data_IF_338977881604
#
_entry.id   IF_338977881604
#
_cell.length_a   1.000
_cell.length_b   1.000
_cell.length_c   1.000
_cell.angle_alpha   90.00
_cell.angle_beta   90.00
_cell.angle_gamma   90.00
#
_symmetry.space_group_name_H-M   'P 1'
#
loop_
_entity.id
_entity.type
_entity.pdbx_description
1 polymer ?
#
# COMPACT_ATOMS: atom_id res chain seq x y z
N UNK A 1 21.13 -36.03 57.05
CA UNK A 1 20.87 -34.94 56.01
C UNK A 1 20.27 -35.19 54.92
N UNK A 2 18.78 -34.35 54.90
CA UNK A 2 18.33 -33.97 53.12
C UNK A 2 18.37 -33.23 52.83
N UNK A 3 19.57 -32.54 51.77
CA UNK A 3 19.65 -31.48 51.11
C UNK A 3 18.62 -31.50 50.13
N UNK A 4 17.52 -30.89 50.09
CA UNK A 4 16.74 -30.31 49.46
C UNK A 4 17.22 -28.88 48.30
N UNK A 5 17.58 -29.57 47.16
CA UNK A 5 17.70 -28.85 46.37
C UNK A 5 16.31 -28.47 44.93
N UNK A 6 16.15 -27.28 45.48
CA UNK A 6 14.77 -26.41 44.62
C UNK A 6 15.38 -26.18 43.27
N UNK A 7 15.47 -26.80 42.79
CA UNK A 7 15.26 -25.35 41.10
C UNK A 7 14.29 -25.16 40.59
N UNK A 8 14.79 -23.81 40.71
CA UNK A 8 13.37 -22.95 40.26
C UNK A 8 13.83 -22.67 38.75
N UNK A 9 12.82 -23.32 37.88
CA UNK A 9 12.55 -22.90 36.61
C UNK A 9 12.17 -21.44 36.14
N UNK A 10 12.98 -20.86 35.63
CA UNK A 10 12.84 -19.55 35.07
C UNK A 10 12.15 -19.72 33.73
N UNK A 11 10.72 -19.43 33.78
CA UNK A 11 9.95 -19.52 32.90
C UNK A 11 10.55 -18.10 31.98
N UNK A 12 11.36 -18.27 31.08
CA UNK A 12 11.56 -17.00 30.45
C UNK A 12 10.65 -16.74 29.15
N UNK A 13 9.31 -16.17 29.70
CA UNK A 13 8.52 -16.13 28.45
C UNK A 13 8.89 -14.73 27.72
N UNK A 14 9.20 -14.66 26.25
CA UNK A 14 9.64 -14.18 25.10
C UNK A 14 8.45 -13.80 24.83
N UNK A 15 8.43 -12.22 25.52
CA UNK A 15 7.33 -11.44 25.06
C UNK A 15 7.69 -10.99 23.31
N UNK A 16 7.28 -11.66 22.52
CA UNK A 16 7.73 -10.91 20.98
C UNK A 16 6.66 -9.51 21.15
N UNK A 17 7.20 -8.49 20.91
CA UNK A 17 6.99 -6.82 20.99
C UNK A 17 6.33 -7.34 19.68
N UNK A 18 5.15 -7.76 18.97
CA UNK A 18 4.52 -7.49 17.64
C UNK A 18 4.55 -5.38 17.76
N UNK A 19 5.31 -5.07 17.39
CA UNK A 19 5.09 -3.62 17.06
C UNK A 19 4.30 -3.26 16.46
N UNK A 20 2.85 -2.91 17.65
CA UNK A 20 2.08 -2.47 17.16
C UNK A 20 1.94 -0.97 16.32
N UNK A 21 1.82 -0.70 15.28
CA UNK A 21 1.31 0.71 14.60
C UNK A 21 0.85 1.74 15.33
N UNK A 22 1.55 2.87 16.41
CA UNK A 22 0.85 3.60 17.03
C UNK A 22 -0.75 4.18 16.18
N UNK A 23 -1.28 4.19 16.76
CA UNK A 23 -2.52 5.08 16.24
C UNK A 23 -2.16 6.36 15.96
N UNK A 24 -2.34 6.80 14.45
CA UNK A 24 -2.20 8.45 14.31
C UNK A 24 -0.51 8.33 13.85
N UNK A 25 -0.15 7.52 13.75
CA UNK A 25 1.38 7.57 12.80
C UNK A 25 1.30 8.01 11.30
N UNK A 26 0.34 8.02 10.66
CA UNK A 26 -0.09 8.25 9.18
C UNK A 26 -0.24 9.63 9.20
N UNK A 27 -0.94 10.41 10.40
CA UNK A 27 -1.36 12.10 10.58
C UNK A 27 -0.22 12.81 9.69
N UNK A 28 -0.58 13.66 8.83
CA UNK A 28 0.01 14.64 8.19
C UNK A 28 0.92 13.95 7.26
N UNK A 29 0.70 12.38 6.97
CA UNK A 29 1.18 11.88 5.28
C UNK A 29 0.53 12.51 4.26
N UNK A 30 0.86 12.80 3.06
CA UNK A 30 0.32 12.88 1.81
C UNK A 30 -0.23 11.45 1.59
N UNK A 31 -1.26 11.23 0.95
CA UNK A 31 -1.71 9.79 0.36
C UNK A 31 -2.51 9.89 -1.21
N UNK A 32 -1.33 8.59 -1.87
CA UNK A 32 -1.77 9.31 -3.55
C UNK A 32 -2.21 7.66 -3.63
N UNK A 33 -3.86 7.92 -3.94
CA UNK A 33 -4.45 6.82 -3.96
C UNK A 33 -4.67 6.27 -5.78
N UNK A 34 -4.47 5.45 -6.04
CA UNK A 34 -4.47 5.36 -7.86
C UNK A 34 -5.51 4.32 -7.85
N UNK A 35 -6.69 4.47 -8.49
CA UNK A 35 -7.54 3.92 -8.67
C UNK A 35 -8.30 3.40 -9.78
N UNK A 36 -8.65 2.11 -10.03
CA UNK A 36 -8.82 1.40 -11.31
C UNK A 36 -10.20 0.59 -11.81
N UNK A 37 -11.04 1.64 -12.21
CA UNK A 37 -12.84 1.22 -12.44
C UNK A 37 -12.37 0.62 -13.02
N UNK A 38 -13.79 -0.58 -12.44
CA UNK A 38 -14.32 -1.84 -12.63
C UNK A 38 -15.04 -1.79 -13.64
N UNK A 39 -15.28 -2.13 -15.22
CA UNK A 39 -16.28 -2.40 -16.28
C UNK A 39 -15.98 -3.85 -16.92
N UNK A 40 -17.20 -4.57 -17.41
CA UNK A 40 -17.58 -5.45 -17.82
C UNK A 40 -15.82 -6.00 -18.98
N UNK A 41 -15.42 -4.71 -19.75
CA UNK A 41 -14.41 -5.30 -20.76
C UNK A 41 -13.14 -4.50 -20.19
N UNK A 42 -13.34 -4.32 -18.80
CA UNK A 42 -11.56 -4.00 -18.12
C UNK A 42 -11.09 -5.23 -17.76
N UNK A 43 -10.05 -5.44 -17.62
CA UNK A 43 -8.67 -6.55 -17.35
C UNK A 43 -7.86 -6.03 -16.31
N UNK A 44 -7.42 -6.93 -15.46
CA UNK A 44 -6.79 -6.15 -14.36
C UNK A 44 -5.68 -7.36 -14.27
N UNK A 45 -4.37 -7.12 -14.58
CA UNK A 45 -3.32 -8.26 -13.91
C UNK A 45 -2.77 -8.03 -12.22
N UNK A 46 -3.02 -8.00 -11.63
CA UNK A 46 -2.46 -8.30 -10.11
C UNK A 46 -1.40 -8.66 -9.96
N UNK A 47 -0.91 -9.77 -10.74
CA UNK A 47 0.19 -10.33 -10.64
C UNK A 47 1.48 -8.91 -11.01
N UNK A 48 1.21 -8.78 -12.38
CA UNK A 48 1.93 -7.81 -13.14
C UNK A 48 2.42 -6.37 -11.72
N UNK A 49 1.25 -5.87 -11.89
CA UNK A 49 0.85 -4.83 -11.03
C UNK A 49 2.12 -5.19 -9.51
N UNK A 50 1.71 -5.63 -8.52
CA UNK A 50 2.52 -6.00 -7.57
C UNK A 50 3.54 -6.49 -7.35
N UNK A 51 4.20 -7.36 -8.61
CA UNK A 51 5.56 -7.82 -8.67
C UNK A 51 6.67 -6.70 -9.72
N UNK A 52 6.11 -6.14 -10.74
CA UNK A 52 6.35 -5.14 -11.41
C UNK A 52 6.07 -3.50 -11.09
N UNK A 53 4.89 -3.14 -11.90
CA UNK A 53 4.76 -1.72 -11.80
C UNK A 53 5.02 -1.05 -10.35
N UNK A 54 4.17 -1.94 -8.99
CA UNK A 54 4.50 -1.04 -7.43
C UNK A 54 5.79 -0.51 -7.38
N UNK A 55 6.25 -2.03 -7.26
CA UNK A 55 8.12 -1.44 -7.04
C UNK A 55 8.88 -0.40 -7.83
N UNK A 56 8.36 -0.57 -8.94
CA UNK A 56 8.77 0.56 -10.06
C UNK A 56 8.77 2.14 -10.00
N UNK A 57 7.42 2.20 -9.37
CA UNK A 57 7.16 3.46 -8.65
C UNK A 57 7.87 3.76 -7.74
N UNK A 58 7.40 3.09 -6.72
CA UNK A 58 7.87 2.60 -5.58
C UNK A 58 9.80 2.98 -5.34
N UNK A 59 10.02 3.09 -6.32
CA UNK A 59 11.69 3.32 -6.75
C UNK A 59 12.42 4.78 -6.82
N UNK A 60 11.31 4.87 -7.98
CA UNK A 60 11.27 6.69 -8.35
C UNK A 60 10.77 7.47 -6.94
N UNK A 61 10.05 6.80 -5.93
CA UNK A 61 9.64 8.13 -4.82
C UNK A 61 10.88 7.94 -3.81
N UNK A 62 11.40 6.49 -3.57
CA UNK A 62 12.85 6.91 -3.19
C UNK A 62 12.48 7.11 -1.45
N UNK A 63 13.28 7.88 -1.25
CA UNK A 63 12.90 8.56 0.58
C UNK A 63 12.37 9.15 0.83
N UNK A 64 10.94 9.84 0.08
CA UNK A 64 9.96 10.39 0.24
C UNK A 64 8.51 9.27 0.62
N UNK A 65 8.93 8.04 -0.26
CA UNK A 65 7.93 7.30 0.12
C UNK A 65 8.26 6.29 1.75
N UNK A 66 6.98 6.53 2.33
CA UNK A 66 7.16 6.04 3.73
C UNK A 66 6.40 5.00 3.83
N UNK A 67 5.21 3.67 2.56
CA UNK A 67 4.79 2.71 2.43
C UNK A 67 4.05 3.17 1.39
N UNK A 68 3.25 1.77 0.88
CA UNK A 68 2.50 1.54 -0.04
C UNK A 68 1.78 0.18 0.72
N UNK A 69 0.35 0.32 0.04
CA UNK A 69 -0.26 -0.85 -0.11
C UNK A 69 -1.13 -1.05 -1.56
N UNK A 70 -1.68 -2.50 -1.84
CA UNK A 70 -2.42 -2.92 -2.93
C UNK A 70 -3.38 -3.44 -2.08
N UNK A 71 -4.23 -2.89 -2.64
CA UNK A 71 -5.70 -3.79 -2.95
C UNK A 71 -6.81 -4.26 -3.90
N UNK A 72 -7.26 -5.26 -3.92
CA UNK A 72 -8.02 -5.82 -4.93
C UNK A 72 -9.51 -5.54 -4.36
N UNK A 73 -10.22 -5.11 -5.49
CA UNK A 73 -11.79 -4.87 -5.03
C UNK A 73 -12.32 -6.05 -5.01
N UNK A 74 -13.05 -6.63 -4.48
CA UNK A 74 -14.06 -7.82 -3.83
C UNK A 74 -15.40 -7.40 -4.18
N UNK A 75 -16.14 -6.42 -3.74
CA UNK A 75 -17.43 -5.80 -3.74
C UNK A 75 -17.52 -4.56 -3.70
N UNK A 76 -19.00 -3.92 -3.88
CA UNK A 76 -19.31 -2.70 -3.23
C UNK A 76 -19.70 -2.68 -1.99
N UNK A 77 -19.47 -1.70 -1.65
CA UNK A 77 -20.38 -1.14 -0.21
C UNK A 77 -22.13 -1.25 0.34
N UNK A 78 -22.24 -0.78 -1.45
CA UNK A 78 -23.45 -0.56 -1.41
C UNK A 78 -24.35 -1.96 -2.14
N UNK A 79 -25.34 -2.51 -1.45
CA UNK A 79 -26.25 -3.60 -2.18
C UNK A 79 -26.82 -3.40 -3.55
N UNK A 80 -26.94 -4.44 -4.40
CA UNK A 80 -26.97 -4.36 -5.71
C UNK A 80 -26.08 -3.85 -6.41
N UNK A 81 -25.28 -2.79 -5.89
CA UNK A 81 -24.29 -2.48 -7.39
C UNK A 81 -22.98 -3.16 -7.15
N UNK A 82 -22.40 -2.44 -8.87
CA UNK A 82 -21.54 -3.43 -9.34
C UNK A 82 -20.09 -2.67 -8.55
N UNK A 83 -19.31 -3.81 -8.71
CA UNK A 83 -17.74 -3.68 -7.88
C UNK A 83 -17.05 -2.42 -8.63
N UNK A 84 -16.80 -1.39 -7.74
CA UNK A 84 -16.71 0.14 -7.74
C UNK A 84 -15.00 0.30 -9.01
N UNK A 85 -14.42 -0.55 -8.03
CA UNK A 85 -12.86 -0.95 -8.87
C UNK A 85 -12.14 -1.84 -8.61
N UNK A 86 -11.70 -2.31 -10.08
CA UNK A 86 -10.65 -4.19 -9.50
C UNK A 86 -9.70 -3.80 -8.50
N UNK A 87 -8.55 -2.56 -7.98
CA UNK A 87 -7.93 -2.32 -8.06
C UNK A 87 -7.69 -0.66 -7.28
N UNK A 88 -6.65 -0.63 -6.06
CA UNK A 88 -6.44 0.02 -5.63
C UNK A 88 -4.83 0.12 -5.11
N UNK A 89 -3.76 0.88 -5.72
CA UNK A 89 -2.93 1.03 -5.16
C UNK A 89 -2.76 2.60 -4.22
N UNK A 90 -2.02 2.00 -3.40
CA UNK A 90 -2.23 3.55 -2.34
C UNK A 90 -0.33 3.98 -2.33
N UNK A 91 0.23 5.23 -1.90
CA UNK A 91 1.24 5.51 -1.69
C UNK A 91 1.24 6.25 -1.04
N UNK A 92 2.22 6.21 0.29
CA UNK A 92 1.61 7.04 1.85
C UNK A 92 3.21 7.85 1.39
N UNK A 93 3.77 9.12 1.12
CA UNK A 93 4.41 9.97 0.99
C UNK A 93 4.64 10.95 2.23
N UNK A 94 5.82 11.82 2.69
CA UNK A 94 6.28 12.94 3.18
C UNK A 94 5.84 14.03 2.95
N UNK A 95 6.26 14.37 1.55
CA UNK A 95 5.98 15.62 0.76
C UNK A 95 5.27 15.45 -0.44
N UNK A 96 4.25 15.95 -0.97
CA UNK A 96 3.27 16.40 -2.42
C UNK A 96 4.57 16.85 -3.02
N UNK A 97 5.32 18.11 -2.80
CA UNK A 97 6.55 18.53 -3.78
C UNK A 97 7.48 17.48 -4.18
N UNK A 98 7.75 16.85 -3.48
CA UNK A 98 8.80 15.63 -3.58
C UNK A 98 8.37 14.44 -4.56
N UNK A 99 7.09 14.48 -4.16
CA UNK A 99 6.47 13.20 -4.91
C UNK A 99 5.92 13.80 -6.65
N UNK A 100 5.38 14.75 -6.66
CA UNK A 100 5.35 15.68 -7.83
C UNK A 100 6.50 15.87 -8.35
N UNK A 101 7.87 16.06 -7.94
CA UNK A 101 9.36 16.37 -8.60
C UNK A 101 9.74 15.08 -8.89
N UNK A 102 9.77 13.96 -8.18
CA UNK A 102 9.96 12.40 -8.27
C UNK A 102 9.23 11.54 -9.62
N UNK A 103 7.89 12.34 -9.77
CA UNK A 103 6.76 11.95 -10.74
C UNK A 103 7.11 11.92 -12.22
N UNK A 104 6.86 13.52 -12.10
CA UNK A 104 7.04 14.26 -13.58
C UNK A 104 8.18 13.84 -14.35
N UNK A 105 9.60 13.11 -14.19
CA UNK A 105 10.00 12.81 -15.26
C UNK A 105 10.21 11.40 -15.44
N UNK A 106 9.30 10.88 -14.35
CA UNK A 106 8.90 9.11 -14.69
C UNK A 106 7.87 9.27 -15.58
N UNK A 107 7.05 9.88 -15.63
CA UNK A 107 5.17 9.79 -15.97
C UNK A 107 5.30 9.08 -17.38
N UNK A 108 6.10 9.23 -18.15
CA UNK A 108 5.79 8.68 -19.43
C UNK A 108 6.64 7.04 -19.14
N UNK A 109 7.37 6.52 -18.54
CA UNK A 109 7.66 5.09 -18.12
C UNK A 109 6.87 4.51 -17.48
N UNK A 110 5.98 5.44 -16.69
CA UNK A 110 5.02 5.11 -15.85
C UNK A 110 3.76 5.32 -16.68
N UNK A 111 3.08 5.40 -17.44
CA UNK A 111 1.89 5.45 -18.28
C UNK A 111 1.72 4.39 -19.89
N UNK A 112 3.62 4.14 -20.09
CA UNK A 112 3.89 2.80 -20.92
C UNK A 112 3.50 1.68 -19.90
N UNK A 113 3.67 1.58 -19.04
CA UNK A 113 3.64 0.26 -18.35
C UNK A 113 2.40 -0.37 -18.10
N UNK A 114 1.25 1.02 -18.26
CA UNK A 114 -0.10 0.21 -17.84
C UNK A 114 -0.40 -0.55 -18.47
N UNK A 115 -0.46 -0.54 -20.14
CA UNK A 115 -0.31 -1.68 -21.30
C UNK A 115 0.13 -3.15 -20.52
N UNK A 116 0.49 -3.12 -19.82
CA UNK A 116 1.24 -4.35 -19.27
C UNK A 116 0.48 -5.04 -18.21
N UNK A 117 -0.51 -4.29 -17.43
CA UNK A 117 -1.17 -5.00 -16.40
C UNK A 117 -2.74 -4.12 -16.63
N UNK A 118 -3.36 -3.57 -17.27
CA UNK A 118 -4.60 -2.90 -17.46
C UNK A 118 -4.64 -2.30 -18.77
N UNK A 119 -5.95 -2.02 -19.02
CA UNK A 119 -6.80 -1.32 -20.25
C UNK A 119 -7.74 -0.33 -19.65
N UNK A 120 -7.62 0.05 -18.22
CA UNK A 120 -8.46 0.49 -17.47
C UNK A 120 -7.29 2.17 -17.14
N UNK A 121 -8.18 3.77 -17.71
CA UNK A 121 -7.55 4.25 -17.02
C UNK A 121 -8.08 4.58 -15.73
N UNK A 122 -6.76 4.98 -14.16
CA UNK A 122 -6.78 5.14 -13.47
C UNK A 122 -7.59 6.53 -13.09
N UNK A 123 -8.95 6.30 -11.62
CA UNK A 123 -8.22 7.87 -10.99
C UNK A 123 -8.07 7.90 -9.87
N UNK A 124 -7.26 9.11 -9.92
CA UNK A 124 -6.21 9.17 -8.70
C UNK A 124 -6.27 10.26 -7.68
N UNK A 125 -6.65 10.15 -6.66
CA UNK A 125 -6.85 11.24 -5.48
C UNK A 125 -5.67 11.20 -4.87
N UNK A 126 -5.22 12.61 -4.48
CA UNK A 126 -4.42 12.86 -3.40
C UNK A 126 -4.78 13.49 -2.53
N UNK A 127 -4.32 13.07 -1.14
CA UNK A 127 -5.17 13.43 0.28
C UNK A 127 -4.23 13.29 0.97
N UNK A 128 -4.36 13.96 1.99
CA UNK A 128 -3.76 13.95 3.66
C UNK A 128 -4.73 13.43 4.52
N UNK A 129 -3.74 12.76 5.33
CA UNK A 129 -4.15 11.79 6.17
C UNK A 129 -4.51 12.94 7.55
N UNK A 130 -5.40 12.62 7.74
CA UNK A 130 -6.20 13.86 9.03
C UNK A 130 -6.13 13.19 10.62
N UNK A 131 -6.08 12.00 10.36
CA UNK A 131 -6.56 10.96 11.97
C UNK A 131 -5.86 9.62 11.57
#
# INVERSE_FOLDING_TARGET
>A
MKSNLMVLLLLMVSVAAFGQEKPGAEKGLVKVSIMYPFAEWKTFNMEYYESKHMPMVAGFLGKNLVKYTIEKGVASGIPNQPLPYMAIGTFYVKSLADYQAAIAPNRDAIRADFANYTNAAPVILVSEVVR
#
